data_IF_111202068979
#
_entry.id   IF_111202068979
#
_cell.length_a   1.000
_cell.length_b   1.000
_cell.length_c   1.000
_cell.angle_alpha   90.00
_cell.angle_beta   90.00
_cell.angle_gamma   90.00
#
_symmetry.space_group_name_H-M   'P 1'
#
loop_
_entity.id
_entity.type
_entity.pdbx_description
1 polymer ?
#
# COMPACT_ATOMS: atom_id res chain seq x y z
N UNK A 1 -0.43 11.28 4.20
CA UNK A 1 -1.36 9.80 2.95
C UNK A 1 -0.21 8.67 2.97
N UNK A 2 1.01 8.36 2.98
CA UNK A 2 1.78 7.35 2.91
C UNK A 2 1.68 6.41 4.43
N UNK A 3 1.63 7.73 5.60
CA UNK A 3 1.29 6.82 6.41
C UNK A 3 0.05 6.23 6.88
N UNK A 4 -1.11 7.29 6.43
CA UNK A 4 -2.53 6.80 6.35
C UNK A 4 -2.56 5.45 5.72
N UNK A 5 -1.97 4.91 4.80
CA UNK A 5 -2.13 3.58 4.10
C UNK A 5 -1.44 2.47 4.68
N UNK A 6 -0.22 2.87 5.00
CA UNK A 6 0.33 2.05 6.38
C UNK A 6 -0.01 1.68 7.67
N UNK A 7 -0.78 2.67 8.21
CA UNK A 7 -1.70 2.34 9.15
C UNK A 7 -2.83 1.85 8.83
N UNK A 8 -3.77 2.10 7.55
CA UNK A 8 -5.53 1.76 7.18
C UNK A 8 -5.13 0.15 7.24
N UNK A 9 -3.98 0.09 5.73
CA UNK A 9 -3.62 -1.34 5.18
C UNK A 9 -3.06 -2.30 6.17
N UNK A 10 -2.41 -2.07 7.02
CA UNK A 10 -1.82 -2.19 8.03
C UNK A 10 -2.73 -3.05 9.12
N UNK A 11 -3.31 -2.41 9.48
CA UNK A 11 -4.51 -2.53 10.47
C UNK A 11 -5.84 -3.79 10.43
N UNK A 12 -5.80 -3.93 8.80
CA UNK A 12 -6.20 -4.68 8.12
C UNK A 12 -6.02 -6.72 7.90
N UNK A 13 -4.76 -6.31 8.57
CA UNK A 13 -4.20 -7.60 9.03
C UNK A 13 -3.70 -7.91 10.25
N UNK A 14 -4.27 -9.27 10.73
CA UNK A 14 -4.36 -10.00 12.34
C UNK A 14 -2.72 -10.36 12.39
N UNK A 15 -2.34 -10.89 11.69
CA UNK A 15 -1.47 -11.76 11.54
C UNK A 15 -0.13 -10.51 11.91
N UNK A 16 1.05 -10.52 13.15
CA UNK A 16 1.63 -9.56 13.95
C UNK A 16 2.98 -9.96 12.75
N UNK A 17 3.36 -10.56 12.26
CA UNK A 17 4.51 -10.61 11.20
C UNK A 17 4.13 -10.18 9.92
N UNK A 18 2.99 -10.44 9.47
CA UNK A 18 2.87 -10.01 8.30
C UNK A 18 1.56 -8.22 8.05
N UNK A 19 1.73 -7.97 9.26
CA UNK A 19 1.11 -6.49 9.64
C UNK A 19 2.07 -5.60 9.73
N UNK A 20 3.67 -5.96 10.42
CA UNK A 20 4.90 -5.37 10.59
C UNK A 20 5.15 -5.06 9.34
N UNK A 21 5.70 -6.27 8.48
CA UNK A 21 6.09 -6.31 7.51
C UNK A 21 5.23 -5.47 6.55
N UNK A 22 3.97 -5.29 5.89
CA UNK A 22 3.27 -4.55 5.67
C UNK A 22 3.48 -2.63 5.86
N UNK A 23 3.65 -2.60 7.30
CA UNK A 23 3.47 -1.88 7.93
C UNK A 23 4.84 -0.49 7.21
N UNK A 24 6.27 -1.61 7.38
CA UNK A 24 7.53 -1.13 7.14
C UNK A 24 7.75 -1.11 5.45
N UNK A 25 6.69 -2.05 4.57
CA UNK A 25 6.97 -1.63 3.15
C UNK A 25 6.57 -0.74 2.60
N UNK A 26 5.06 -0.28 3.46
CA UNK A 26 4.82 0.77 3.04
C UNK A 26 5.25 1.97 3.24
N UNK A 27 5.65 2.52 4.51
CA UNK A 27 6.52 3.04 4.52
C UNK A 27 7.73 3.94 4.31
N UNK A 28 8.48 2.47 3.47
CA UNK A 28 9.53 2.71 2.60
C UNK A 28 9.55 2.55 1.32
N UNK A 29 8.10 2.21 0.92
CA UNK A 29 8.33 2.31 -0.57
C UNK A 29 8.07 3.53 -1.45
N UNK A 30 9.25 3.90 -1.99
CA UNK A 30 10.14 5.25 -2.34
C UNK A 30 8.89 5.46 -3.53
N UNK A 31 8.08 5.06 -4.53
CA UNK A 31 7.65 5.20 -5.33
C UNK A 31 5.99 5.51 -5.04
N UNK A 32 5.46 4.98 -3.87
CA UNK A 32 4.38 5.14 -2.98
C UNK A 32 4.57 6.53 -2.24
N UNK A 33 5.73 7.06 -1.91
CA UNK A 33 6.47 8.29 -1.43
C UNK A 33 6.07 9.40 -2.53
N UNK A 34 6.30 9.11 -3.58
CA UNK A 34 6.70 10.12 -4.48
C UNK A 34 5.04 10.26 -4.88
N UNK A 35 3.96 9.71 -5.11
CA UNK A 35 2.54 9.50 -5.16
C UNK A 35 2.31 10.12 -4.38
N UNK A 36 2.36 10.13 -3.42
CA UNK A 36 1.87 11.15 -2.30
C UNK A 36 1.97 12.15 -1.98
N UNK A 37 3.38 12.45 -2.40
CA UNK A 37 3.85 14.15 -2.44
C UNK A 37 3.50 14.57 -3.81
N UNK A 38 3.56 13.80 -4.90
CA UNK A 38 2.88 14.63 -5.73
C UNK A 38 1.57 15.15 -5.91
N UNK A 39 0.73 14.00 -4.85
CA UNK A 39 -1.10 14.03 -4.59
C UNK A 39 -0.79 15.56 -3.58
N UNK A 40 -0.31 15.42 -2.68
CA UNK A 40 -0.02 16.83 -1.83
C UNK A 40 0.22 18.20 -2.29
N UNK A 41 1.28 18.28 -3.15
CA UNK A 41 1.64 19.43 -3.93
C UNK A 41 0.06 19.44 -5.17
N UNK A 42 -0.47 18.86 -5.55
CA UNK A 42 -1.56 19.55 -6.40
C UNK A 42 -2.64 19.52 -6.08
N UNK A 43 -3.17 19.16 -4.23
CA UNK A 43 -3.87 19.70 -2.96
C UNK A 43 -3.68 20.77 -3.03
N UNK A 44 -2.05 21.53 -2.78
CA UNK A 44 -1.67 22.58 -1.94
C UNK A 44 -2.35 23.64 -3.50
N UNK A 45 -1.67 23.32 -4.47
CA UNK A 45 -1.57 24.43 -5.70
C UNK A 45 -3.28 25.05 -5.69
N UNK A 46 -4.03 23.53 -5.73
CA UNK A 46 -5.63 24.02 -5.90
C UNK A 46 -6.19 24.66 -4.93
N UNK A 47 -5.77 24.77 -3.51
CA UNK A 47 -5.59 25.76 -2.32
C UNK A 47 -5.21 27.01 -2.49
N UNK A 48 -4.04 27.11 -3.02
CA UNK A 48 -3.41 28.46 -3.34
C UNK A 48 -3.66 29.28 -4.39
N UNK A 49 -4.45 28.36 -5.79
CA UNK A 49 -5.57 29.07 -6.47
C UNK A 49 -6.62 29.63 -5.96
N UNK A 50 -7.20 28.35 -5.26
CA UNK A 50 -7.91 29.43 -4.81
C UNK A 50 -8.48 30.21 -3.71
N UNK A 51 -7.45 30.77 -3.21
CA UNK A 51 -7.15 31.47 -2.25
C UNK A 51 -6.81 32.78 -2.77
N UNK A 52 -6.00 32.80 -3.97
CA UNK A 52 -6.27 34.11 -4.24
C UNK A 52 -6.83 34.55 -5.91
N UNK A 53 -7.80 33.34 -6.22
CA UNK A 53 -9.00 33.94 -7.36
C UNK A 53 -10.37 33.55 -6.81
N UNK A 54 -10.55 33.05 -5.84
CA UNK A 54 -11.94 32.59 -5.27
C UNK A 54 -12.37 31.20 -5.43
N UNK A 55 -13.46 30.45 -4.88
CA UNK A 55 -13.25 29.06 -5.04
C UNK A 55 -14.16 28.88 -6.70
N UNK A 56 -14.54 29.55 -7.10
CA UNK A 56 -14.76 29.81 -8.77
C UNK A 56 -13.43 29.99 -9.61
N UNK A 57 -12.29 29.97 -9.67
CA UNK A 57 -11.74 30.51 -10.28
C UNK A 57 -10.95 29.36 -10.89
N UNK A 58 -10.48 30.02 -11.93
CA UNK A 58 -10.35 29.10 -13.56
C UNK A 58 -9.09 28.36 -13.02
N UNK A 59 -9.31 26.57 -13.73
CA UNK A 59 -7.91 25.96 -13.19
C UNK A 59 -8.32 25.13 -11.95
N UNK A 60 -9.05 25.65 -11.01
CA UNK A 60 -9.42 24.81 -9.42
C UNK A 60 -9.90 23.13 -9.50
N UNK A 61 -10.52 23.03 -10.13
CA UNK A 61 -11.54 21.74 -11.08
C UNK A 61 -10.48 21.17 -11.73
N UNK A 62 -9.48 21.66 -12.33
CA UNK A 62 -8.09 20.70 -13.23
C UNK A 62 -7.35 20.33 -12.38
N UNK A 63 -6.86 21.21 -11.04
CA UNK A 63 -6.04 20.98 -10.20
C UNK A 63 -6.29 19.78 -8.92
N UNK A 64 -7.47 19.91 -8.91
CA UNK A 64 -8.74 18.52 -7.40
C UNK A 64 -8.34 17.38 -8.64
N UNK A 65 -8.76 17.41 -10.02
CA UNK A 65 -8.98 16.64 -10.73
C UNK A 65 -7.47 15.46 -11.35
N UNK A 66 -5.96 16.56 -11.24
CA UNK A 66 -5.14 15.80 -11.00
C UNK A 66 -4.69 15.39 -9.73
N UNK A 67 -4.91 15.85 -8.55
CA UNK A 67 -5.20 15.17 -7.10
C UNK A 67 -6.12 14.05 -7.17
N UNK A 68 -7.20 13.55 -7.46
CA UNK A 68 -7.89 12.46 -7.39
C UNK A 68 -7.16 11.38 -8.60
N UNK A 69 -6.58 11.93 -9.72
CA UNK A 69 -5.91 10.62 -10.49
C UNK A 69 -4.06 10.27 -10.12
N UNK A 70 -3.76 11.34 -8.96
CA UNK A 70 -2.15 10.83 -8.43
C UNK A 70 -2.87 9.98 -7.62
N UNK A 71 -3.70 10.26 -6.37
CA UNK A 71 -3.99 9.41 -4.96
C UNK A 71 -4.94 8.46 -5.36
N UNK A 72 -5.02 8.07 -6.74
CA UNK A 72 -5.58 6.58 -7.12
C UNK A 72 -4.59 6.03 -7.62
N UNK A 73 -3.80 6.30 -8.23
CA UNK A 73 -2.51 5.69 -8.61
C UNK A 73 -1.76 5.25 -7.29
N UNK A 74 -1.69 6.39 -6.11
CA UNK A 74 -0.65 6.08 -4.58
C UNK A 74 -1.81 4.87 -4.11
N UNK A 75 -3.33 4.75 -4.12
CA UNK A 75 -3.76 3.83 -3.63
C UNK A 75 -3.49 2.47 -4.23
N UNK A 76 -3.59 2.31 -5.29
CA UNK A 76 -3.09 1.53 -6.13
C UNK A 76 -1.55 0.96 -5.95
N UNK A 77 -0.85 1.35 -5.76
CA UNK A 77 0.76 0.88 -5.40
C UNK A 77 0.45 0.33 -4.00
N UNK A 78 -0.32 1.09 -2.93
CA UNK A 78 -0.40 0.24 -1.97
C UNK A 78 -1.01 -0.92 -1.65
N UNK A 79 -1.59 -0.83 -2.45
CA UNK A 79 -2.33 -2.68 -2.58
C UNK A 79 -1.24 -3.24 -3.12
N UNK A 80 -0.57 -2.93 -4.24
CA UNK A 80 0.90 -3.74 -4.85
C UNK A 80 1.62 -4.08 -4.18
N UNK A 81 1.92 -2.86 -3.06
CA UNK A 81 3.45 -2.96 -1.98
C UNK A 81 2.35 -4.39 -0.75
N UNK A 82 1.25 -4.45 -0.52
CA UNK A 82 0.72 -5.27 0.47
C UNK A 82 0.64 -6.73 0.00
N UNK A 83 0.60 -6.89 -1.63
CA UNK A 83 0.71 -8.00 -2.09
C UNK A 83 1.96 -8.25 -2.49
N UNK A 84 2.78 -7.52 -2.47
CA UNK A 84 4.50 -8.09 -2.66
C UNK A 84 4.90 -8.92 -1.22
N UNK A 85 4.65 -7.60 -0.12
CA UNK A 85 4.57 -8.28 1.48
C UNK A 85 3.81 -9.96 1.48
N UNK A 86 2.65 -9.82 1.01
CA UNK A 86 2.00 -11.50 1.23
C UNK A 86 2.83 -12.04 0.32
N UNK A 87 3.95 -12.25 -1.05
CA UNK A 87 4.70 -13.16 -1.46
C UNK A 87 5.70 -13.22 -0.50
N UNK A 88 6.18 -12.39 0.18
CA UNK A 88 7.48 -12.37 0.53
C UNK A 88 7.15 -13.02 1.87
N UNK A 89 6.47 -12.67 2.81
CA UNK A 89 6.02 -14.07 4.12
C UNK A 89 6.18 -15.29 3.71
N UNK A 90 4.80 -15.29 2.13
CA UNK A 90 4.90 -16.64 1.81
C UNK A 90 5.71 -17.89 1.70
N UNK A 91 6.82 -16.86 0.59
CA UNK A 91 8.16 -17.66 0.01
C UNK A 91 9.20 -18.11 1.31
N UNK A 92 9.60 -16.71 2.02
CA UNK A 92 10.61 -16.36 2.97
C UNK A 92 10.20 -16.73 4.58
N UNK A 93 9.47 -16.54 4.37
CA UNK A 93 8.66 -16.70 6.27
C UNK A 93 9.43 -18.25 6.91
N UNK A 94 9.19 -19.06 6.04
CA UNK A 94 9.96 -20.79 6.55
C UNK A 94 11.06 -20.36 7.29
N UNK A 95 11.84 -19.54 6.29
CA UNK A 95 13.85 -19.13 6.65
C UNK A 95 13.83 -18.53 7.94
N UNK A 96 12.91 -17.73 8.10
CA UNK A 96 12.72 -16.55 9.19
C UNK A 96 12.69 -17.11 10.64
N UNK A 97 11.68 -18.21 10.51
CA UNK A 97 11.28 -18.99 11.53
C UNK A 97 12.99 -20.06 11.63
N UNK A 98 12.96 -20.73 10.99
CA UNK A 98 14.41 -21.49 11.25
C UNK A 98 15.98 -20.64 11.67
N UNK A 99 15.79 -19.31 11.18
CA UNK A 99 17.12 -18.49 11.85
C UNK A 99 16.47 -17.97 12.93
N UNK A 100 14.91 -18.52 13.88
CA UNK A 100 15.10 -17.92 14.97
C UNK A 100 14.31 -16.67 14.83
N UNK A 101 14.12 -15.77 14.03
CA UNK A 101 13.17 -14.41 14.14
C UNK A 101 11.86 -14.28 14.00
N UNK A 102 11.16 -15.42 14.19
CA UNK A 102 9.88 -15.89 14.53
C UNK A 102 9.45 -16.92 14.58
N UNK A 103 8.54 -17.30 15.90
CA UNK A 103 7.66 -18.34 16.26
C UNK A 103 7.40 -19.12 15.16
N UNK A 104 7.92 -20.36 14.67
CA UNK A 104 6.88 -20.96 13.59
C UNK A 104 5.45 -20.72 13.59
N UNK A 105 4.62 -20.87 14.63
CA UNK A 105 3.31 -20.66 14.63
C UNK A 105 2.73 -19.22 14.12
N UNK A 106 3.56 -18.58 14.51
CA UNK A 106 3.18 -16.84 13.82
C UNK A 106 3.72 -16.99 12.65
N UNK A 107 4.07 -17.39 12.43
CA UNK A 107 5.05 -17.41 10.54
C UNK A 107 3.83 -18.11 9.97
N UNK A 108 3.57 -19.44 10.20
CA UNK A 108 2.41 -20.37 9.53
C UNK A 108 0.68 -19.10 9.62
N UNK A 109 0.36 -18.57 10.71
CA UNK A 109 -0.58 -17.69 10.57
C UNK A 109 -0.64 -16.68 9.42
N UNK A 110 0.51 -15.93 9.85
CA UNK A 110 0.91 -14.69 8.78
C UNK A 110 0.86 -15.71 7.24
N UNK A 111 1.38 -16.67 6.76
CA UNK A 111 1.00 -17.19 5.70
C UNK A 111 -0.21 -17.77 5.40
N UNK A 112 -1.07 -18.10 6.13
CA UNK A 112 -2.28 -18.43 5.94
C UNK A 112 -3.13 -16.83 5.54
N UNK A 113 -3.29 -16.08 6.08
CA UNK A 113 -3.98 -14.70 6.10
C UNK A 113 -3.14 -14.21 4.65
N UNK A 114 -1.87 -13.84 4.69
CA UNK A 114 -1.25 -13.73 3.20
C UNK A 114 -1.72 -14.20 2.30
N UNK A 115 -2.57 -15.93 1.85
CA UNK A 115 -3.16 -16.55 0.82
C UNK A 115 -4.49 -16.25 0.63
N UNK A 116 -5.01 -15.99 1.98
CA UNK A 116 -6.67 -15.35 2.23
C UNK A 116 -6.89 -13.84 1.31
N UNK A 117 -5.76 -13.12 1.72
CA UNK A 117 -5.81 -11.65 1.19
C UNK A 117 -5.49 -11.58 -0.36
N UNK A 118 -4.22 -12.41 -0.82
CA UNK A 118 -4.16 -12.59 -2.41
C UNK A 118 -5.53 -13.35 -3.01
N UNK A 119 -6.20 -14.44 -2.75
CA UNK A 119 -7.28 -14.58 -3.12
C UNK A 119 -8.53 -13.64 -3.12
N UNK A 120 -8.69 -12.65 -2.12
CA UNK A 120 -9.65 -11.62 -2.10
C UNK A 120 -9.60 -10.17 -3.01
N UNK A 121 -8.14 -10.61 -3.48
CA UNK A 121 -7.26 -9.10 -3.88
C UNK A 121 -6.99 -9.82 -5.38
N UNK A 122 -7.44 -10.71 -6.34
CA UNK A 122 -7.13 -11.69 -7.44
C UNK A 122 -6.40 -10.37 -8.33
N UNK A 123 -6.92 -9.38 -8.79
CA UNK A 123 -6.50 -8.36 -9.71
C UNK A 123 -5.20 -7.77 -9.58
N UNK A 124 -5.27 -7.53 -8.42
CA UNK A 124 -3.87 -6.95 -7.44
C UNK A 124 -2.94 -8.15 -7.34
N UNK A 125 -3.47 -9.45 -7.06
CA UNK A 125 -2.04 -10.47 -6.75
C UNK A 125 -1.85 -10.67 -8.86
N UNK A 126 -2.35 -10.86 -9.65
CA UNK A 126 -2.03 -11.01 -10.98
C UNK A 126 -1.11 -9.85 -11.80
N UNK A 127 -1.31 -9.00 -11.48
CA UNK A 127 -0.36 -7.63 -11.28
C UNK A 127 0.50 -7.58 -11.14
N UNK A 128 0.88 -7.56 -9.66
CA UNK A 128 2.63 -8.29 -9.09
C UNK A 128 2.50 -9.33 -9.39
N UNK A 129 2.21 -10.71 -9.88
CA UNK A 129 2.41 -11.89 -10.46
C UNK A 129 2.81 -13.11 -9.47
N UNK A 130 1.95 -12.69 -8.09
CA UNK A 130 1.65 -13.11 -7.01
C UNK A 130 0.71 -14.24 -7.45
N UNK A 131 -0.20 -14.66 -8.40
CA UNK A 131 -0.73 -15.94 -8.63
C UNK A 131 -0.19 -16.95 -8.53
N UNK A 132 1.40 -17.14 -8.74
CA UNK A 132 2.59 -17.93 -8.56
C UNK A 132 2.38 -19.52 -7.24
N UNK A 133 2.25 -18.17 -6.41
CA UNK A 133 2.45 -18.56 -4.91
C UNK A 133 0.59 -19.01 -4.29
N UNK A 134 0.16 -18.92 -5.16
CA UNK A 134 -1.43 -19.61 -4.89
C UNK A 134 -1.43 -20.69 -5.59
N UNK A 135 -0.32 -21.25 -6.08
CA UNK A 135 -1.10 -22.92 -7.24
C UNK A 135 -0.47 -24.06 -6.31
#
# INVERSE_FOLDING_TARGET
MQNSFAHDLGNDIEAEVLHNLVHDDLNQDDQLTHYCDAAAEADAAADIRESYESRDAEFVDELEHAWDSIATVAHQRAFEVVAESCVTVISDGDEWADEGHYDVDAVDNAKHEAREWLQTHTDIAERVGALEVLA
#
